data_IF_942129552482
#
_entry.id   IF_942129552482
#
_cell.length_a   1.000
_cell.length_b   1.000
_cell.length_c   1.000
_cell.angle_alpha   90.00
_cell.angle_beta   90.00
_cell.angle_gamma   90.00
#
_symmetry.space_group_name_H-M   'P 1'
#
loop_
_entity.id
_entity.type
_entity.pdbx_description
1 polymer ?
#
# COMPACT_ATOMS: atom_id res chain seq x y z
N UNK A 1 -1.34 26.24 8.51
CA UNK A 1 -2.14 25.31 7.54
C UNK A 1 -3.53 25.00 7.33
N UNK A 2 -3.78 25.00 6.00
CA UNK A 2 -5.05 25.34 5.95
C UNK A 2 -6.04 23.99 6.43
N UNK A 3 -7.46 24.20 6.53
CA UNK A 3 -8.11 23.32 6.96
C UNK A 3 -8.39 21.97 6.29
N UNK A 4 -7.87 22.09 4.79
CA UNK A 4 -8.33 21.09 4.06
C UNK A 4 -7.19 20.40 4.10
N UNK A 5 -5.62 21.29 4.51
CA UNK A 5 -4.47 20.17 4.63
C UNK A 5 -4.66 19.03 5.66
N UNK A 6 -5.45 19.87 6.77
CA UNK A 6 -5.77 18.65 8.02
C UNK A 6 -6.39 17.72 7.77
N UNK A 7 -7.72 18.44 7.55
CA UNK A 7 -8.95 16.89 6.98
C UNK A 7 -8.06 15.73 5.83
N UNK A 8 -7.72 16.10 5.02
CA UNK A 8 -6.22 15.56 4.30
C UNK A 8 -5.55 14.42 4.85
N UNK A 9 -4.77 15.08 5.87
CA UNK A 9 -3.65 14.23 6.84
C UNK A 9 -4.77 13.54 7.71
N UNK A 10 -5.86 13.68 8.25
CA UNK A 10 -6.58 13.11 9.17
C UNK A 10 -6.98 11.79 8.13
N UNK A 11 -7.55 11.90 7.02
CA UNK A 11 -7.91 10.91 6.30
C UNK A 11 -6.50 10.19 5.25
N UNK A 12 -5.78 10.57 5.48
CA UNK A 12 -4.58 9.34 5.01
C UNK A 12 -4.15 8.92 6.09
N UNK A 13 -4.00 9.30 7.44
CA UNK A 13 -4.15 8.49 8.94
C UNK A 13 -4.93 7.89 9.13
N UNK A 14 -6.08 7.63 9.34
CA UNK A 14 -7.01 6.84 9.26
C UNK A 14 -6.97 5.74 8.30
N UNK A 15 -6.96 5.94 6.97
CA UNK A 15 -7.04 5.23 5.83
C UNK A 15 -5.91 4.13 6.04
N UNK A 16 -4.25 4.28 6.54
CA UNK A 16 -3.73 3.64 6.06
C UNK A 16 -4.13 2.47 7.04
N UNK A 17 -5.06 2.07 8.06
CA UNK A 17 -4.69 0.82 8.47
C UNK A 17 -6.52 0.41 7.94
N UNK A 18 -7.08 0.83 7.16
CA UNK A 18 -8.12 0.31 6.42
C UNK A 18 -7.12 -0.41 5.05
N UNK A 19 -6.29 0.46 4.49
CA UNK A 19 -5.21 -0.62 3.40
C UNK A 19 -4.52 -1.48 4.45
N UNK A 20 -3.82 -0.96 5.55
CA UNK A 20 -3.38 -2.27 5.42
C UNK A 20 -3.87 -3.49 6.45
N UNK A 21 -4.84 -3.44 6.75
CA UNK A 21 -5.98 -4.64 7.41
C UNK A 21 -6.05 -5.43 5.79
N UNK A 22 -6.75 -4.79 4.95
CA UNK A 22 -6.82 -5.05 3.15
C UNK A 22 -5.56 -6.21 3.24
N UNK A 23 -4.47 -5.38 3.07
CA UNK A 23 -3.62 -6.06 2.34
C UNK A 23 -3.26 -7.53 3.18
N UNK A 24 -2.86 -7.34 4.63
CA UNK A 24 -2.81 -8.17 5.07
C UNK A 24 -3.49 -9.76 5.40
N UNK A 25 -5.18 -9.29 5.64
CA UNK A 25 -5.83 -9.91 5.37
C UNK A 25 -5.93 -10.83 4.20
N UNK A 26 -5.83 -10.10 3.26
CA UNK A 26 -6.01 -10.90 1.74
C UNK A 26 -4.60 -11.89 1.57
N UNK A 27 -3.10 -11.17 1.42
CA UNK A 27 -2.02 -11.90 2.09
C UNK A 27 -2.06 -13.05 2.75
N UNK A 28 -2.60 -13.20 3.80
CA UNK A 28 -2.80 -14.53 4.53
C UNK A 28 -3.82 -15.50 3.49
N UNK A 29 -5.00 -14.70 3.14
CA UNK A 29 -5.90 -15.81 2.36
C UNK A 29 -5.29 -15.84 1.36
N UNK A 30 -4.56 -15.56 0.79
CA UNK A 30 -4.64 -15.93 -0.58
C UNK A 30 -3.04 -17.29 -0.90
N UNK A 31 -2.27 -17.15 0.57
CA UNK A 31 -1.17 -17.47 1.09
C UNK A 31 -1.26 -18.85 1.80
N UNK A 32 -2.61 -19.02 2.19
CA UNK A 32 -3.59 -19.92 3.23
C UNK A 32 -3.88 -21.33 1.44
N UNK A 33 -4.36 -20.72 0.73
CA UNK A 33 -5.49 -21.05 -0.63
C UNK A 33 -4.19 -21.70 -1.02
N UNK A 34 -3.03 -20.90 -1.23
CA UNK A 34 -1.96 -21.72 -2.09
C UNK A 34 -0.95 -22.61 -1.52
N UNK A 35 -1.09 -22.69 -0.50
CA UNK A 35 -0.45 -24.03 0.55
C UNK A 35 -1.52 -25.31 0.57
N UNK A 36 -3.21 -24.60 0.74
CA UNK A 36 -4.37 -25.64 0.72
C UNK A 36 -4.71 -26.40 -0.40
N UNK A 37 -4.09 -25.72 -1.49
CA UNK A 37 -4.07 -26.44 -3.23
C UNK A 37 -6.02 -25.81 -3.19
N UNK A 38 -6.79 -25.13 -2.73
CA UNK A 38 -7.85 -24.28 -2.87
C UNK A 38 -7.94 -23.87 -4.20
N UNK A 39 -9.35 -23.91 -4.93
CA UNK A 39 -9.79 -23.31 -5.96
C UNK A 39 -9.92 -21.92 -5.54
N UNK A 40 -9.23 -21.45 -6.69
CA UNK A 40 -9.52 -20.32 -6.57
C UNK A 40 -10.98 -19.49 -6.99
N UNK A 41 -11.25 -18.86 -6.16
CA UNK A 41 -13.29 -18.24 -5.85
C UNK A 41 -13.51 -16.62 -6.53
N UNK A 42 -14.48 -16.32 -6.78
CA UNK A 42 -14.47 -14.64 -7.01
C UNK A 42 -14.78 -14.14 -5.73
N UNK A 43 -14.42 -14.64 -4.60
CA UNK A 43 -13.76 -13.76 -3.85
C UNK A 43 -12.45 -13.77 -3.07
N UNK A 44 -11.48 -14.02 -3.74
CA UNK A 44 -10.18 -13.97 -4.00
C UNK A 44 -9.59 -13.01 -4.99
N UNK A 45 -10.47 -13.16 -6.48
CA UNK A 45 -10.25 -11.84 -7.16
C UNK A 45 -10.61 -10.88 -6.56
N UNK A 46 -11.94 -11.06 -5.73
CA UNK A 46 -12.51 -9.36 -5.67
C UNK A 46 -11.79 -8.67 -4.37
N UNK A 47 -10.89 -9.76 -3.41
CA UNK A 47 -9.98 -9.36 -2.33
C UNK A 47 -9.08 -8.85 -2.54
N UNK A 48 -8.33 -9.43 -3.80
CA UNK A 48 -6.90 -8.95 -4.49
C UNK A 48 -7.05 -7.45 -5.02
N UNK A 49 -8.04 -7.13 -5.60
CA UNK A 49 -8.60 -6.26 -6.60
C UNK A 49 -9.07 -4.95 -5.16
N UNK A 50 -9.66 -5.40 -4.40
CA UNK A 50 -10.39 -4.78 -2.93
C UNK A 50 -8.64 -3.80 -2.75
N UNK A 51 -7.99 -4.83 -2.38
CA UNK A 51 -6.29 -4.85 -1.72
C UNK A 51 -6.01 -3.05 -2.60
N UNK A 52 -5.60 -3.82 -3.50
CA UNK A 52 -5.03 -2.86 -4.93
C UNK A 52 -5.71 -1.31 -4.72
N UNK A 53 -6.96 -1.88 -4.50
CA UNK A 53 -7.61 0.00 -4.53
C UNK A 53 -7.58 0.75 -3.69
N UNK A 54 -7.51 -0.02 -2.68
CA UNK A 54 -6.98 0.43 -0.97
C UNK A 54 -5.39 0.81 -0.56
N UNK A 55 -4.82 0.50 -1.48
CA UNK A 55 -3.34 0.80 -1.15
C UNK A 55 -2.88 2.11 -1.96
N UNK A 56 -3.97 2.31 -3.21
CA UNK A 56 -3.90 3.17 -4.65
C UNK A 56 -4.40 4.15 -4.03
N UNK A 57 -5.21 4.36 -3.46
CA UNK A 57 -6.12 5.42 -2.50
C UNK A 57 -4.91 5.91 -1.30
N UNK A 58 -4.36 4.82 -0.55
CA UNK A 58 -3.26 5.36 0.22
C UNK A 58 -2.38 6.35 -0.14
N UNK A 59 -1.78 5.65 -1.39
CA UNK A 59 -0.20 5.84 -1.73
C UNK A 59 -1.16 7.93 -2.78
N UNK A 60 -1.99 8.10 -3.04
CA UNK A 60 -2.74 8.78 -3.75
C UNK A 60 -3.04 10.29 -3.21
N UNK A 61 -3.20 9.80 -1.70
CA UNK A 61 -3.55 10.67 -0.69
C UNK A 61 -2.40 11.47 0.40
N UNK A 62 -1.32 10.16 0.07
CA UNK A 62 0.12 10.96 0.70
C UNK A 62 1.09 11.40 -0.53
N UNK A 63 0.25 11.40 -1.87
CA UNK A 63 1.22 12.22 -3.00
C UNK A 63 0.67 13.50 -2.73
N UNK A 64 -0.82 13.52 -2.65
CA UNK A 64 -1.72 15.10 -1.99
C UNK A 64 -0.97 15.60 -1.56
N UNK A 65 -0.44 15.05 -0.43
CA UNK A 65 -0.28 16.09 1.07
C UNK A 65 1.32 16.05 0.84
N UNK A 66 2.45 15.48 -0.26
CA UNK A 66 3.29 15.98 -0.69
C UNK A 66 3.42 17.01 -1.53
N UNK A 67 2.48 16.76 -1.85
CA UNK A 67 2.53 18.31 -3.33
C UNK A 67 2.06 19.48 -2.43
N UNK A 68 0.69 19.28 -1.82
CA UNK A 68 0.52 20.78 -0.94
C UNK A 68 1.34 21.07 -0.03
N UNK A 69 2.44 19.95 0.59
CA UNK A 69 3.81 20.22 1.44
C UNK A 69 4.85 21.34 0.96
N UNK A 70 4.61 20.88 -0.40
CA UNK A 70 5.90 21.31 -1.57
C UNK A 70 5.63 23.01 -1.81
N UNK A 71 4.19 23.10 -2.27
CA UNK A 71 3.51 24.50 -2.11
C UNK A 71 3.17 25.25 -1.56
N UNK A 72 3.42 24.95 -0.45
CA UNK A 72 3.26 25.88 0.74
C UNK A 72 4.54 26.72 1.24
N UNK A 73 5.30 26.26 0.54
CA UNK A 73 7.25 26.97 0.79
C UNK A 73 7.83 27.02 1.44
N UNK A 74 7.41 25.25 2.50
CA UNK A 74 7.95 25.07 3.68
C UNK A 74 9.72 24.62 2.90
N UNK A 75 10.80 25.55 3.52
CA UNK A 75 12.04 25.15 3.36
C UNK A 75 12.49 23.83 2.75
N UNK A 76 11.98 24.03 1.60
CA UNK A 76 12.70 22.91 0.47
C UNK A 76 13.67 22.67 -0.01
N UNK A 77 14.95 22.07 1.20
CA UNK A 77 16.37 21.88 0.64
C UNK A 77 16.04 20.58 -0.06
N UNK A 78 17.24 19.97 -0.85
CA UNK A 78 16.90 19.29 -1.59
C UNK A 78 17.22 17.68 -0.53
N UNK A 79 17.98 17.48 0.19
CA UNK A 79 18.78 17.09 1.01
C UNK A 79 16.85 16.54 1.51
N UNK A 80 15.35 17.46 2.21
CA UNK A 80 14.29 17.05 2.72
C UNK A 80 13.83 16.48 1.55
N UNK A 81 13.53 17.20 0.16
CA UNK A 81 12.99 16.33 -0.96
C UNK A 81 13.64 14.93 -1.02
N UNK A 82 14.66 14.63 -1.07
CA UNK A 82 15.30 13.22 -1.50
C UNK A 82 15.03 12.27 -0.18
N UNK A 83 15.02 12.65 1.16
CA UNK A 83 14.58 11.65 2.57
C UNK A 83 13.02 11.34 2.14
N UNK A 84 12.34 12.38 2.56
CA UNK A 84 11.08 12.14 1.97
C UNK A 84 10.90 11.40 1.01
N UNK A 85 11.43 11.40 -1.05
CA UNK A 85 11.08 10.69 -1.96
C UNK A 85 11.70 9.45 -1.44
N UNK A 86 12.87 8.81 -1.41
CA UNK A 86 13.87 7.54 -1.36
C UNK A 86 13.40 7.25 0.04
N UNK A 87 12.62 7.63 0.76
CA UNK A 87 12.30 7.01 2.54
C UNK A 87 11.06 5.94 2.20
N UNK A 88 9.90 7.22 1.43
CA UNK A 88 8.42 7.11 2.28
C UNK A 88 7.81 6.99 0.55
N UNK A 89 8.18 7.57 -0.16
CA UNK A 89 7.23 8.13 -1.62
C UNK A 89 7.68 6.45 -2.78
N UNK A 90 8.85 6.16 -2.57
CA UNK A 90 9.19 5.01 -3.63
C UNK A 90 8.95 3.73 -3.05
N UNK A 91 8.98 3.51 -1.53
CA UNK A 91 8.61 2.13 -1.11
C UNK A 91 6.76 1.85 -1.42
N UNK A 92 6.21 3.20 -1.51
CA UNK A 92 4.29 3.87 -1.47
C UNK A 92 4.66 2.55 -2.75
N UNK A 93 5.13 3.62 -3.65
CA UNK A 93 4.70 3.42 -5.72
C UNK A 93 5.12 2.30 -6.04
N UNK A 94 6.29 1.31 -5.15
CA UNK A 94 6.34 0.28 -5.30
C UNK A 94 5.53 -1.24 -4.60
N UNK A 95 4.69 -0.63 -3.32
CA UNK A 95 3.79 -1.04 -3.29
C UNK A 95 2.74 -1.26 -3.97
N UNK A 96 2.04 0.21 -4.94
CA UNK A 96 1.08 0.25 -5.85
C UNK A 96 1.61 -1.25 -6.79
N UNK A 97 2.80 -0.89 -7.53
CA UNK A 97 3.15 -1.80 -8.10
C UNK A 97 3.32 -3.02 -7.78
N UNK A 98 3.25 -3.53 -6.59
CA UNK A 98 3.36 -4.99 -6.46
C UNK A 98 1.90 -5.71 -6.17
N UNK A 99 0.56 -4.43 -5.88
CA UNK A 99 -0.78 -5.06 -5.95
C UNK A 99 -0.83 -5.18 -7.17
N UNK A 100 -0.92 -3.93 -8.11
CA UNK A 100 -0.82 -4.17 -9.42
C UNK A 100 -0.46 -5.15 -10.35
N UNK A 101 0.65 -6.09 -9.95
CA UNK A 101 0.94 -7.22 -10.68
C UNK A 101 0.05 -8.59 -10.03
N UNK A 102 -0.12 -8.31 -8.60
CA UNK A 102 -0.77 -9.21 -8.53
C UNK A 102 -2.51 -9.31 -8.59
N UNK A 103 -3.26 -7.96 -9.08
CA UNK A 103 -4.55 -8.17 -9.65
C UNK A 103 -4.14 -8.92 -11.33
N UNK A 104 -3.31 -8.27 -11.70
CA UNK A 104 -3.02 -7.85 -13.64
C UNK A 104 -2.46 -9.74 -13.85
N UNK A 105 -1.53 -10.47 -12.92
CA UNK A 105 -1.22 -11.58 -13.03
C UNK A 105 -1.76 -12.79 -12.81
N UNK A 106 -2.74 -12.36 -11.91
CA UNK A 106 -3.57 -13.69 -11.03
C UNK A 106 -5.08 -13.50 -12.27
N UNK A 107 -5.44 -12.44 -12.74
CA UNK A 107 -6.48 -12.79 -13.55
C UNK A 107 -6.30 -13.42 -15.16
N UNK A 108 -5.24 -13.23 -15.49
CA UNK A 108 -4.04 -14.06 -16.59
C UNK A 108 -3.93 -15.15 -16.16
N UNK A 109 -3.63 -15.92 -15.16
CA UNK A 109 -3.50 -17.26 -14.52
C UNK A 109 -4.95 -18.01 -15.41
N UNK A 110 -4.76 -19.71 -15.56
CA UNK A 110 -5.52 -20.10 -15.89
C UNK A 110 -5.83 -21.60 -14.86
N UNK A 111 -4.61 -21.52 -14.06
CA UNK A 111 -4.65 -22.31 -13.00
C UNK A 111 -5.15 -21.85 -11.76
N UNK A 112 -6.27 -22.22 -10.63
CA UNK A 112 -6.11 -21.63 -9.59
C UNK A 112 -4.75 -21.76 -8.79
N UNK A 113 -3.75 -22.47 -8.89
CA UNK A 113 -2.61 -22.57 -7.83
C UNK A 113 -1.78 -21.77 -8.33
N UNK A 114 -1.69 -21.16 -9.96
CA UNK A 114 -1.02 -20.18 -10.65
C UNK A 114 -1.90 -18.74 -9.98
N UNK A 115 -2.72 -19.00 -10.12
CA UNK A 115 -3.28 -16.88 -9.45
C UNK A 115 -3.19 -16.64 -8.52
N UNK A 116 -2.90 -18.24 -7.14
CA UNK A 116 -2.62 -17.93 -5.78
C UNK A 116 -0.95 -17.70 -5.87
N UNK A 117 -0.57 -18.61 -6.45
CA UNK A 117 1.41 -18.09 -6.78
C UNK A 117 1.71 -16.84 -7.03
N UNK A 118 0.61 -15.89 -7.86
CA UNK A 118 0.94 -14.75 -8.91
C UNK A 118 0.59 -13.56 -7.68
N UNK A 119 -0.74 -14.18 -7.06
CA UNK A 119 -1.06 -13.07 -6.38
C UNK A 119 -0.43 -13.11 -5.01
N UNK A 120 -0.14 -14.03 -4.49
CA UNK A 120 1.21 -14.52 -3.10
C UNK A 120 2.34 -13.50 -3.31
N UNK A 121 2.95 -13.41 -4.22
CA UNK A 121 3.78 -13.07 -4.32
C UNK A 121 3.91 -11.54 -4.79
N UNK A 122 2.61 -10.94 -5.55
CA UNK A 122 2.65 -9.25 -5.77
C UNK A 122 2.23 -8.99 -3.83
N UNK A 123 1.60 -9.44 -3.51
CA UNK A 123 0.96 -9.08 -2.27
C UNK A 123 2.37 -8.94 -1.30
N UNK A 124 2.97 -10.03 -0.89
CA UNK A 124 3.76 -10.27 -0.29
C UNK A 124 5.09 -9.46 -0.62
N UNK A 125 5.22 -8.63 -1.90
CA UNK A 125 6.50 -7.75 -1.93
C UNK A 125 5.53 -6.49 -1.94
N UNK A 126 4.25 -6.19 -1.31
CA UNK A 126 3.77 -4.99 -1.49
C UNK A 126 3.45 -4.96 -0.17
N UNK A 127 3.70 -5.87 0.95
CA UNK A 127 3.86 -6.18 2.39
C UNK A 127 5.36 -5.33 2.81
N UNK A 128 5.90 -5.77 2.51
CA UNK A 128 7.22 -5.42 2.56
C UNK A 128 7.84 -4.45 2.05
N UNK A 129 6.94 -3.79 1.16
CA UNK A 129 7.29 -2.42 0.73
C UNK A 129 6.70 -1.28 1.80
N UNK A 130 5.55 -1.63 1.96
CA UNK A 130 4.68 -0.43 3.12
C UNK A 130 5.52 -0.93 4.36
N UNK A 131 5.76 -1.81 4.61
CA UNK A 131 6.54 -2.14 5.97
C UNK A 131 7.71 -1.23 5.60
N UNK A 132 8.08 -1.32 4.77
CA UNK A 132 9.47 -0.39 4.73
C UNK A 132 9.27 0.74 4.64
N UNK A 133 8.80 1.44 4.25
CA UNK A 133 7.93 2.60 4.15
C UNK A 133 7.40 2.60 5.67
N UNK A 134 6.92 2.25 6.25
CA UNK A 134 6.15 2.66 7.37
C UNK A 134 7.64 2.56 8.39
N UNK A 135 8.70 2.10 8.62
CA UNK A 135 9.51 1.95 9.07
C UNK A 135 10.93 3.46 9.22
N UNK A 136 11.00 4.00 7.94
CA UNK A 136 11.38 5.16 7.74
C UNK A 136 10.43 6.64 8.38
N UNK A 137 9.18 6.39 9.17
CA UNK A 137 8.39 7.32 9.47
C UNK A 137 8.35 7.21 11.17
N UNK A 138 8.87 6.58 11.75
CA UNK A 138 9.00 5.79 13.12
C UNK A 138 8.32 4.80 13.66
N UNK A 139 7.78 4.34 12.19
CA UNK A 139 7.02 2.94 12.64
C UNK A 139 5.87 3.11 12.47
N UNK A 140 5.09 1.89 12.68
CA UNK A 140 3.50 1.77 13.10
C UNK A 140 2.90 2.34 14.10
N UNK A 141 3.84 2.93 15.21
CA UNK A 141 3.20 3.41 16.57
C UNK A 141 3.99 4.64 16.33
N UNK A 142 4.35 5.42 15.74
CA UNK A 142 5.42 6.59 16.01
C UNK A 142 4.09 7.60 15.97
N UNK A 143 2.56 7.84 15.66
CA UNK A 143 2.10 8.55 15.45
C UNK A 143 0.74 8.45 16.91
N UNK A 144 1.14 7.44 17.90
CA UNK A 144 0.59 7.03 19.65
C UNK A 144 1.54 8.14 19.94
N UNK A 145 2.05 8.52 20.03
CA UNK A 145 3.40 9.25 21.25
C UNK A 145 4.11 10.68 20.59
N UNK A 146 3.38 11.38 20.08
CA UNK A 146 3.53 12.73 19.79
C UNK A 146 1.86 13.90 19.79
#
# INVERSE_FOLDING_TARGET
MGTFYFFLFQAHSGWRWVALLFLVVTTIKVVIGWAANQNWSNLDSRLVSFTNIAVSIQVLLGIFLYVMFLTQGAGITGRSIGAISGGHLVPALLAVAGTGFAVGRSRRAQNSRDKFKFASIGLIVADLMVYGALATVGGIFAMATS
#
